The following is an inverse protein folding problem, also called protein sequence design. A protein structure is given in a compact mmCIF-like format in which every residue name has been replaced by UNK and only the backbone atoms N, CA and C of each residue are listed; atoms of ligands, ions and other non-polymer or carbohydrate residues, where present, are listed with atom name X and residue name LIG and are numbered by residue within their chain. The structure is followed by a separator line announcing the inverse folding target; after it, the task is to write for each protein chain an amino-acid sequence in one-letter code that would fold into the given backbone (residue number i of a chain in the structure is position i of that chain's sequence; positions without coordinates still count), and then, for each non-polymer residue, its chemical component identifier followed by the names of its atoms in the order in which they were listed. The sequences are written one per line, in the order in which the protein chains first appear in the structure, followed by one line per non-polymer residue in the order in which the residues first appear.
data_IF_697698215494
#
_entry.id   IF_697698215494
#
_cell.length_a   1.000
_cell.length_b   1.000
_cell.length_c   1.000
_cell.angle_alpha   90.00
_cell.angle_beta   90.00
_cell.angle_gamma   90.00
#
_symmetry.space_group_name_H-M   'P 1'
#
loop_
_entity.id
_entity.type
_entity.pdbx_description
1 polymer ?
#
# COMPACT_ATOMS: atom_id res chain seq x y z
N UNK A 1 -61.40 23.07 56.56
CA UNK A 1 -60.54 22.27 56.25
C UNK A 1 -59.89 23.15 54.80
N UNK A 2 -58.28 23.10 55.01
CA UNK A 2 -57.73 24.06 54.08
C UNK A 2 -57.08 22.67 52.93
N UNK A 3 -57.26 22.89 52.07
CA UNK A 3 -56.45 22.93 50.60
C UNK A 3 -55.91 23.64 49.66
N UNK A 4 -54.39 23.78 49.59
CA UNK A 4 -53.53 24.43 49.48
C UNK A 4 -53.44 24.39 48.01
N UNK A 5 -52.88 25.48 47.03
CA UNK A 5 -52.70 25.22 45.39
C UNK A 5 -51.17 24.16 45.21
N UNK A 6 -51.17 23.53 44.17
CA UNK A 6 -50.30 22.81 43.69
C UNK A 6 -50.66 22.97 42.07
N UNK A 7 -49.57 23.91 41.34
CA UNK A 7 -49.50 23.98 40.12
C UNK A 7 -49.00 22.29 39.77
N UNK A 8 -49.67 21.23 38.59
CA UNK A 8 -48.70 20.37 37.90
C UNK A 8 -48.37 20.99 36.61
N UNK A 9 -47.20 20.82 36.02
CA UNK A 9 -46.56 20.96 35.03
C UNK A 9 -46.78 20.25 33.82
N UNK A 10 -47.66 20.41 32.61
CA UNK A 10 -47.80 19.46 31.48
C UNK A 10 -46.18 19.21 31.03
N UNK A 11 -45.90 18.01 31.73
CA UNK A 11 -44.33 17.44 30.58
C UNK A 11 -44.95 16.82 29.39
N UNK A 12 -44.66 17.29 28.42
CA UNK A 12 -44.21 16.99 27.66
C UNK A 12 -43.52 15.57 27.79
N UNK A 13 -44.19 14.23 27.31
CA UNK A 13 -43.10 13.45 27.03
C UNK A 13 -42.92 13.03 26.21
N UNK A 14 -41.40 13.47 25.88
CA UNK A 14 -40.75 13.07 24.79
C UNK A 14 -40.36 11.34 24.76
N UNK A 15 -41.22 10.62 23.28
CA UNK A 15 -40.80 9.50 23.77
C UNK A 15 -39.45 9.39 22.51
N UNK A 16 -38.56 9.54 23.39
CA UNK A 16 -37.29 9.01 22.38
C UNK A 16 -37.86 7.48 22.65
N UNK A 17 -37.95 7.09 21.12
CA UNK A 17 -38.00 5.84 20.72
C UNK A 17 -36.60 5.11 20.75
N UNK A 18 -36.01 5.37 21.74
CA UNK A 18 -34.34 4.48 21.26
C UNK A 18 -34.20 3.39 20.09
N UNK A 19 -34.35 3.50 19.16
CA UNK A 19 -33.88 2.47 17.97
C UNK A 19 -32.99 1.43 18.67
N UNK A 20 -33.84 0.24 19.58
CA UNK A 20 -33.51 -0.89 19.87
C UNK A 20 -32.63 -1.32 18.30
N UNK A 21 -31.15 -0.58 18.24
CA UNK A 21 -30.13 -1.33 17.55
C UNK A 21 -29.05 -1.87 18.90
N UNK A 22 -29.94 -2.78 19.62
CA UNK A 22 -28.63 -4.12 19.94
C UNK A 22 -27.89 -3.94 18.96
N UNK A 23 -26.85 -3.48 19.23
CA UNK A 23 -25.54 -3.66 18.53
C UNK A 23 -24.71 -4.60 19.30
N UNK A 24 -25.71 -6.16 18.95
CA UNK A 24 -25.49 -7.58 19.24
C UNK A 24 -23.88 -7.22 18.08
N UNK A 25 -22.63 -6.99 18.35
CA UNK A 25 -21.18 -7.38 17.44
C UNK A 25 -21.69 -8.49 17.40
N UNK A 26 -22.34 -8.90 15.80
CA UNK A 26 -22.30 -10.33 15.26
C UNK A 26 -21.23 -10.99 15.71
N UNK A 27 -21.28 -11.84 17.04
CA UNK A 27 -20.24 -12.77 17.55
C UNK A 27 -19.75 -13.84 16.61
N UNK A 28 -18.83 -13.74 15.79
CA UNK A 28 -18.05 -14.61 14.92
C UNK A 28 -18.57 -15.96 14.76
N UNK A 29 -19.38 -16.43 14.39
CA UNK A 29 -20.70 -17.47 14.37
C UNK A 29 -20.17 -18.55 14.25
N UNK A 30 -19.27 -19.09 14.34
CA UNK A 30 -18.08 -20.36 14.31
C UNK A 30 -17.30 -20.35 13.24
N UNK A 31 -16.47 -19.06 13.54
CA UNK A 31 -15.07 -19.15 12.75
C UNK A 31 -14.12 -17.95 13.44
N UNK A 32 -13.60 -18.43 14.07
CA UNK A 32 -12.22 -17.27 14.04
C UNK A 32 -11.18 -17.52 14.43
N UNK A 33 -10.05 -16.56 14.42
CA UNK A 33 -8.84 -16.93 14.61
C UNK A 33 -8.46 -15.95 15.84
N UNK A 34 -7.01 -16.56 16.25
CA UNK A 34 -6.54 -15.31 17.16
C UNK A 34 -5.95 -14.31 16.86
N UNK A 35 -5.34 -14.39 15.63
CA UNK A 35 -5.32 -12.98 14.79
C UNK A 35 -5.58 -12.68 13.52
N UNK A 36 -6.28 -12.05 13.01
CA UNK A 36 -6.54 -11.13 11.51
C UNK A 36 -4.93 -10.50 11.18
N UNK A 37 -4.22 -10.46 11.45
CA UNK A 37 -3.18 -9.72 11.51
C UNK A 37 -1.37 -11.09 11.83
N UNK A 38 -0.93 -11.19 10.93
CA UNK A 38 0.11 -12.04 10.69
C UNK A 38 1.25 -11.43 9.97
N UNK A 39 2.72 -11.19 11.23
CA UNK A 39 3.24 -10.64 10.35
C UNK A 39 5.12 -11.81 10.83
N UNK A 40 5.19 -11.66 9.92
CA UNK A 40 6.91 -12.77 9.24
C UNK A 40 8.03 -11.88 9.40
N UNK A 41 9.18 -12.68 9.64
CA UNK A 41 10.60 -12.25 10.07
C UNK A 41 10.73 -11.66 8.27
N UNK A 42 11.31 -10.61 8.15
CA UNK A 42 12.34 -10.16 6.71
C UNK A 42 12.84 -11.17 6.63
N UNK A 43 14.20 -11.76 7.61
CA UNK A 43 14.86 -12.98 7.16
C UNK A 43 14.12 -14.21 7.10
N UNK A 44 13.04 -14.02 6.81
CA UNK A 44 12.60 -15.80 6.83
C UNK A 44 12.04 -16.27 7.84
N UNK A 45 10.75 -17.64 7.78
CA UNK A 45 10.33 -17.60 9.50
C UNK A 45 8.64 -17.97 9.04
N UNK A 46 8.48 -17.87 10.12
CA UNK A 46 6.87 -18.28 10.53
C UNK A 46 6.01 -18.15 11.64
N UNK A 47 4.86 -18.01 11.71
CA UNK A 47 4.25 -17.37 12.82
C UNK A 47 3.06 -18.36 12.52
N UNK A 48 2.20 -18.70 13.93
CA UNK A 48 1.00 -19.57 13.93
C UNK A 48 -0.06 -19.11 14.62
N UNK A 49 -1.14 -19.50 13.82
CA UNK A 49 -2.38 -18.53 14.19
C UNK A 49 -3.33 -19.79 14.86
N UNK A 50 -4.35 -19.71 16.09
CA UNK A 50 -5.44 -20.71 15.91
C UNK A 50 -6.41 -20.53 15.35
N UNK A 51 -7.17 -21.51 14.59
CA UNK A 51 -8.86 -21.24 14.14
C UNK A 51 -9.58 -22.10 15.46
N UNK A 52 -10.70 -21.56 15.27
CA UNK A 52 -11.50 -21.99 16.20
C UNK A 52 -12.97 -22.52 15.47
N UNK A 53 -13.06 -23.36 14.88
CA UNK A 53 -14.64 -23.01 13.61
C UNK A 53 -15.49 -24.32 14.22
N UNK A 54 -17.06 -23.94 13.78
CA UNK A 54 -17.55 -24.82 13.66
C UNK A 54 -17.96 -26.22 12.79
N UNK A 55 -17.59 -25.81 11.81
CA UNK A 55 -17.56 -26.46 10.77
C UNK A 55 -16.71 -26.65 10.32
N UNK A 56 -15.84 -28.02 8.79
CA UNK A 56 -14.80 -27.84 8.00
C UNK A 56 -14.82 -26.69 7.53
N UNK A 57 -13.43 -26.27 7.75
CA UNK A 57 -12.59 -25.09 7.19
C UNK A 57 -11.69 -25.37 5.88
N UNK A 58 -11.69 -23.64 4.84
CA UNK A 58 -10.55 -24.15 3.66
C UNK A 58 -9.92 -22.70 3.65
N UNK A 59 -8.96 -22.73 2.86
CA UNK A 59 -7.67 -21.66 2.67
C UNK A 59 -8.39 -21.35 1.52
N UNK A 60 -9.29 -20.47 0.83
CA UNK A 60 -9.58 -19.69 -0.18
C UNK A 60 -8.44 -19.23 -1.13
N UNK A 61 -7.40 -19.71 -1.30
CA UNK A 61 -6.14 -19.36 -2.09
C UNK A 61 -6.37 -18.97 -3.77
N UNK A 62 -7.91 -18.72 -3.70
CA UNK A 62 -8.15 -18.89 -5.53
C UNK A 62 -8.66 -17.71 -6.26
N UNK A 63 -9.18 -16.91 -5.15
CA UNK A 63 -9.81 -15.46 -4.91
C UNK A 63 -8.59 -14.81 -5.90
N UNK A 64 -9.18 -13.85 -6.75
CA UNK A 64 -8.07 -12.45 -7.26
C UNK A 64 -7.42 -12.17 -6.51
N UNK A 65 -7.31 -12.00 -4.93
CA UNK A 65 -6.27 -11.40 -4.43
C UNK A 65 -4.88 -12.08 -3.56
N UNK A 66 -5.20 -13.89 -4.48
CA UNK A 66 -4.29 -14.24 -3.70
C UNK A 66 -4.01 -15.45 -5.19
N UNK A 67 -4.79 -15.88 -5.77
CA UNK A 67 -4.25 -16.19 -6.87
C UNK A 67 -2.67 -15.78 -7.57
N UNK A 68 -1.68 -16.74 -7.21
CA UNK A 68 -0.27 -16.00 -7.85
C UNK A 68 0.55 -16.01 -6.49
N UNK A 69 0.54 -16.04 -5.22
CA UNK A 69 1.36 -15.53 -3.85
C UNK A 69 2.27 -16.89 -3.72
N UNK A 70 2.97 -16.98 -4.64
CA UNK A 70 4.31 -18.72 -4.60
C UNK A 70 4.72 -17.93 -3.11
N UNK A 71 4.96 -17.30 -2.42
CA UNK A 71 6.05 -17.28 -1.56
C UNK A 71 5.73 -17.40 -0.19
N UNK A 72 3.78 -17.53 0.36
CA UNK A 72 3.44 -18.26 1.18
C UNK A 72 3.14 -19.87 1.29
N UNK A 73 3.86 -20.42 2.33
CA UNK A 73 3.71 -21.86 2.78
C UNK A 73 2.66 -21.87 3.58
N UNK A 74 1.79 -23.01 3.93
CA UNK A 74 0.80 -23.24 5.32
C UNK A 74 0.95 -24.54 5.29
N UNK A 75 1.04 -24.58 6.94
CA UNK A 75 0.56 -26.39 7.36
C UNK A 75 -0.24 -26.37 6.75
N UNK A 76 -1.01 -26.37 6.52
CA UNK A 76 -2.11 -26.94 5.94
C UNK A 76 -3.41 -26.14 5.25
N UNK A 77 -4.04 -26.46 3.98
CA UNK A 77 -5.06 -25.91 3.01
C UNK A 77 -6.63 -26.09 3.31
N UNK A 78 -6.59 -26.75 4.38
CA UNK A 78 -8.00 -27.79 5.05
C UNK A 78 -7.80 -27.83 6.78
N UNK A 79 -9.09 -27.77 7.22
CA UNK A 79 -9.18 -28.59 9.05
C UNK A 79 -10.76 -28.75 9.17
N UNK A 80 -10.75 -29.79 9.86
CA UNK A 80 -12.34 -30.02 10.19
C UNK A 80 -12.69 -29.07 11.44
N UNK A 81 -13.82 -28.70 11.54
CA UNK A 81 -14.41 -28.71 13.28
C UNK A 81 -13.71 -28.70 14.30
N UNK A 82 -13.60 -27.51 14.98
CA UNK A 82 -13.05 -27.52 16.47
C UNK A 82 -11.78 -26.63 16.17
N UNK A 83 -11.04 -26.51 17.28
CA UNK A 83 -10.01 -25.92 17.29
C UNK A 83 -8.75 -26.35 16.52
N UNK A 84 -7.76 -26.03 15.97
CA UNK A 84 -6.65 -25.88 15.12
C UNK A 84 -5.58 -25.12 14.88
N UNK A 85 -4.18 -25.21 14.47
CA UNK A 85 -3.92 -24.23 14.33
C UNK A 85 -3.16 -24.42 12.86
N UNK A 86 -3.25 -22.87 12.45
CA UNK A 86 -2.22 -22.80 10.87
C UNK A 86 -0.82 -21.79 11.30
N UNK A 87 -0.09 -22.76 11.02
CA UNK A 87 1.48 -22.14 10.49
C UNK A 87 1.62 -21.76 9.22
N UNK A 88 1.97 -20.34 8.77
CA UNK A 88 1.77 -19.31 7.55
C UNK A 88 3.37 -19.48 7.96
N UNK A 89 4.24 -19.65 6.50
CA UNK A 89 5.38 -19.68 6.32
C UNK A 89 5.94 -18.39 5.24
N UNK A 90 6.96 -17.76 5.26
CA UNK A 90 7.54 -17.24 3.87
C UNK A 90 9.13 -17.19 4.08
N UNK A 91 10.11 -17.46 2.88
CA UNK A 91 11.61 -17.37 2.77
C UNK A 91 11.66 -16.18 3.19
N UNK A 92 13.17 -16.16 3.36
CA UNK A 92 13.90 -14.37 3.86
C UNK A 92 13.36 -13.54 2.16
N UNK A 93 13.08 -11.99 2.41
CA UNK A 93 13.07 -10.79 1.49
C UNK A 93 14.01 -9.71 1.85
N UNK A 94 14.24 -9.51 0.85
CA UNK A 94 14.79 -7.82 0.81
C UNK A 94 13.69 -6.69 0.73
N UNK A 95 12.58 -7.33 0.54
CA UNK A 95 11.93 -6.69 0.11
C UNK A 95 10.42 -6.61 0.97
N UNK A 96 9.84 -5.91 1.75
CA UNK A 96 8.76 -5.98 2.57
C UNK A 96 7.93 -6.07 1.13
N UNK A 97 6.85 -7.05 1.55
CA UNK A 97 5.42 -7.78 1.26
C UNK A 97 4.42 -8.10 1.76
N UNK A 98 3.08 -7.82 1.50
CA UNK A 98 1.82 -8.17 1.91
C UNK A 98 0.97 -9.31 1.25
N UNK A 99 0.30 -9.86 1.61
CA UNK A 99 -0.82 -10.95 0.85
C UNK A 99 -2.34 -10.87 2.19
N UNK A 100 -3.60 -10.70 1.63
CA UNK A 100 -4.56 -11.04 2.14
C UNK A 100 -5.09 -12.47 1.95
N UNK A 101 -5.34 -13.61 2.85
CA UNK A 101 -5.78 -14.56 2.68
C UNK A 101 -7.30 -14.59 3.12
N UNK A 102 -7.89 -15.94 2.56
CA UNK A 102 -9.47 -16.01 3.25
C UNK A 102 -9.35 -17.17 3.56
N UNK A 103 -9.76 -17.44 5.01
CA UNK A 103 -10.20 -18.57 5.75
C UNK A 103 -11.95 -18.92 5.69
N UNK A 104 -12.18 -19.93 5.36
CA UNK A 104 -13.78 -19.98 4.49
C UNK A 104 -14.24 -21.26 5.54
N UNK A 105 -15.14 -20.89 6.66
CA UNK A 105 -15.99 -22.17 7.13
C UNK A 105 -17.68 -22.00 6.75
N UNK A 106 -18.33 -23.08 5.96
CA UNK A 106 -19.71 -22.50 5.18
C UNK A 106 -20.26 -21.22 4.86
N UNK A 107 -21.11 -20.46 5.40
CA UNK A 107 -20.80 -19.19 5.07
C UNK A 107 -19.95 -18.16 5.45
N UNK A 108 -18.94 -17.90 6.46
CA UNK A 108 -18.28 -17.21 7.50
C UNK A 108 -17.15 -17.28 6.36
N UNK A 109 -16.68 -16.35 6.74
CA UNK A 109 -15.32 -15.82 6.11
C UNK A 109 -14.07 -14.93 7.09
N UNK A 110 -13.16 -15.50 7.13
CA UNK A 110 -12.60 -14.22 8.02
C UNK A 110 -11.07 -14.08 7.21
N UNK A 111 -10.85 -12.94 6.73
CA UNK A 111 -9.75 -12.01 6.35
C UNK A 111 -8.57 -12.13 7.41
N UNK A 112 -7.51 -12.70 6.61
CA UNK A 112 -6.17 -12.36 7.11
C UNK A 112 -5.14 -11.82 6.31
N UNK A 113 -4.61 -10.62 7.22
CA UNK A 113 -3.58 -10.02 6.46
C UNK A 113 -2.46 -10.11 7.15
N UNK A 114 -1.10 -10.33 6.18
CA UNK A 114 -0.20 -11.32 6.11
C UNK A 114 1.11 -9.95 5.66
N UNK A 115 2.01 -9.54 6.51
CA UNK A 115 3.26 -8.89 6.12
C UNK A 115 4.08 -9.61 6.82
N UNK A 116 5.06 -9.17 5.49
CA UNK A 116 6.47 -10.08 5.54
C UNK A 116 7.41 -8.76 5.57
N UNK A 117 8.54 -8.50 6.44
CA UNK A 117 8.74 -7.05 6.64
C UNK A 117 8.19 -5.79 6.25
N UNK A 118 8.63 -4.18 6.50
CA UNK A 118 7.98 -3.07 6.38
C UNK A 118 8.69 -3.33 4.55
N UNK A 119 7.50 -2.37 3.42
CA UNK A 119 8.30 -2.03 2.62
C UNK A 119 8.96 -0.92 3.02
N UNK A 120 10.12 -0.92 3.10
CA UNK A 120 11.41 -0.43 3.01
C UNK A 120 11.84 0.43 1.32
N UNK A 121 11.55 1.75 1.14
CA UNK A 121 12.30 1.93 0.06
C UNK A 121 13.80 1.96 -0.17
N UNK A 122 14.81 1.19 -0.70
CA UNK A 122 15.89 0.70 -0.51
C UNK A 122 16.81 1.84 -1.73
N UNK A 123 17.43 2.71 -0.85
CA UNK A 123 19.08 3.44 -1.84
C UNK A 123 19.10 2.63 -2.89
N UNK A 124 19.00 2.88 -4.33
CA UNK A 124 19.65 2.28 -5.59
C UNK A 124 19.90 3.14 -6.60
N UNK A 125 20.94 2.59 -7.21
CA UNK A 125 21.19 3.15 -8.12
C UNK A 125 20.57 3.05 -9.53
N UNK A 126 20.62 3.63 -10.60
CA UNK A 126 19.58 3.39 -11.79
C UNK A 126 20.10 2.11 -12.93
N UNK A 127 21.30 1.81 -12.86
CA UNK A 127 21.64 0.61 -13.13
C UNK A 127 21.21 -0.64 -12.48
N UNK A 128 21.13 -1.00 -11.18
CA UNK A 128 20.55 -1.52 -9.68
C UNK A 128 19.43 -1.70 -10.45
N UNK A 129 18.25 -0.67 -10.15
CA UNK A 129 16.79 -0.73 -11.26
C UNK A 129 16.67 -1.67 -12.18
N UNK A 130 17.65 -1.13 -13.49
CA UNK A 130 17.40 -1.56 -14.72
C UNK A 130 17.80 -3.13 -14.28
N UNK A 131 18.45 -3.93 -13.66
CA UNK A 131 18.98 -5.25 -13.36
C UNK A 131 18.28 -5.63 -12.16
N UNK A 132 17.47 -4.71 -11.90
CA UNK A 132 16.21 -5.66 -10.42
C UNK A 132 14.95 -6.19 -10.87
N UNK A 133 14.50 -7.05 -10.01
CA UNK A 133 13.21 -7.22 -10.31
C UNK A 133 11.95 -6.78 -10.30
N UNK A 134 10.83 -6.65 -10.74
CA UNK A 134 9.66 -6.06 -11.14
C UNK A 134 8.79 -6.19 -9.76
N UNK A 135 7.92 -5.24 -9.21
CA UNK A 135 6.90 -5.27 -8.02
C UNK A 135 8.26 -5.09 -7.11
N UNK A 136 9.48 -4.89 -7.30
CA UNK A 136 10.09 -3.90 -5.90
C UNK A 136 10.30 -2.46 -5.75
N UNK A 137 10.08 -2.23 -4.54
CA UNK A 137 9.89 -0.95 -4.84
C UNK A 137 11.98 0.10 -4.15
N UNK A 138 12.06 0.85 -5.16
CA UNK A 138 13.49 1.69 -5.29
C UNK A 138 12.97 2.69 -4.98
N UNK A 139 14.28 3.32 -3.74
CA UNK A 139 14.35 4.59 -3.77
C UNK A 139 15.56 5.05 -4.56
N UNK A 140 15.45 6.07 -5.56
CA UNK A 140 16.67 6.31 -6.56
C UNK A 140 16.65 8.29 -6.32
N UNK A 141 18.17 8.53 -6.24
CA UNK A 141 18.42 9.49 -6.33
C UNK A 141 19.23 10.41 -8.07
N UNK A 142 18.77 11.11 -8.76
CA UNK A 142 19.36 11.14 -9.76
C UNK A 142 18.71 12.81 -10.42
N UNK A 143 19.55 13.03 -11.31
CA UNK A 143 19.12 14.49 -11.93
C UNK A 143 17.81 14.00 -13.13
N UNK A 144 17.06 14.96 -13.26
CA UNK A 144 15.95 15.16 -14.36
C UNK A 144 16.02 15.42 -15.70
N UNK A 145 16.08 14.83 -16.52
CA UNK A 145 17.11 15.02 -17.91
C UNK A 145 15.77 15.31 -18.68
N UNK A 146 14.80 15.12 -18.70
CA UNK A 146 13.86 15.44 -19.59
C UNK A 146 12.33 15.32 -19.25
N UNK A 147 11.32 15.88 -19.36
CA UNK A 147 10.03 16.13 -18.89
C UNK A 147 8.72 15.73 -20.17
N UNK A 148 8.60 14.07 -19.92
CA UNK A 148 7.78 13.84 -21.18
C UNK A 148 6.36 14.26 -21.52
N UNK A 149 6.06 14.16 -20.03
CA UNK A 149 4.26 14.43 -19.35
C UNK A 149 4.21 15.39 -17.80
N UNK A 150 3.70 16.46 -18.45
CA UNK A 150 3.53 17.33 -16.92
C UNK A 150 1.79 17.15 -16.67
N UNK A 151 1.50 16.16 -17.09
CA UNK A 151 -0.17 16.05 -16.55
C UNK A 151 0.07 15.07 -14.69
N UNK A 152 0.97 13.64 -15.85
CA UNK A 152 1.31 12.75 -15.19
C UNK A 152 2.53 12.83 -14.22
N UNK A 153 3.44 13.91 -14.99
CA UNK A 153 5.08 13.68 -14.05
C UNK A 153 5.64 12.73 -14.38
N UNK A 154 5.67 12.41 -16.20
CA UNK A 154 6.52 11.55 -16.36
C UNK A 154 8.06 12.26 -16.76
N UNK A 155 8.90 11.47 -16.22
CA UNK A 155 10.14 11.70 -16.91
C UNK A 155 11.32 11.33 -16.86
N UNK A 156 12.23 11.44 -17.39
CA UNK A 156 13.72 10.54 -17.25
C UNK A 156 15.06 10.83 -16.54
N UNK A 157 14.82 9.87 -15.06
CA UNK A 157 16.05 10.11 -14.26
C UNK A 157 17.42 9.89 -14.68
N UNK A 158 18.38 10.24 -14.53
CA UNK A 158 19.62 9.57 -14.79
C UNK A 158 20.29 10.22 -13.37
N UNK A 159 21.30 9.01 -13.16
CA UNK A 159 22.43 8.57 -12.07
C UNK A 159 23.71 8.92 -13.02
N UNK A 160 24.79 8.35 -11.77
CA UNK A 160 26.12 8.14 -12.87
C UNK A 160 25.80 6.64 -13.49
N UNK A 161 25.02 5.77 -13.41
CA UNK A 161 24.95 4.33 -13.51
C UNK A 161 24.29 4.22 -14.49
N UNK A 162 23.12 5.11 -14.51
CA UNK A 162 22.49 4.75 -15.89
C UNK A 162 21.10 5.71 -15.95
N UNK A 163 20.22 5.35 -16.72
CA UNK A 163 18.81 6.09 -17.13
C UNK A 163 17.50 5.28 -16.79
N UNK A 164 16.65 5.76 -16.08
CA UNK A 164 15.36 5.09 -16.00
C UNK A 164 14.30 6.35 -15.96
N UNK A 165 12.88 5.43 -16.24
CA UNK A 165 12.03 6.27 -17.02
C UNK A 165 10.89 6.59 -15.83
N UNK A 166 10.14 7.48 -15.54
CA UNK A 166 9.37 7.51 -14.21
C UNK A 166 8.54 7.80 -14.82
N UNK A 167 7.28 6.79 -14.83
CA UNK A 167 5.81 7.07 -14.93
C UNK A 167 4.91 7.26 -14.08
N UNK A 168 4.68 8.49 -13.91
CA UNK A 168 3.60 9.05 -13.01
C UNK A 168 4.15 9.27 -11.81
N UNK A 169 4.31 10.47 -11.25
CA UNK A 169 4.84 11.38 -10.33
C UNK A 169 3.80 11.61 -9.63
N UNK A 170 3.39 10.88 -8.45
CA UNK A 170 2.67 11.27 -6.98
C UNK A 170 3.24 12.93 -6.05
N UNK A 171 1.82 13.83 -6.10
CA UNK A 171 1.78 15.22 -5.20
C UNK A 171 2.51 14.58 -3.83
N UNK A 172 2.18 15.73 -2.93
CA UNK A 172 2.32 15.62 -1.63
C UNK A 172 1.58 15.23 -0.46
N UNK A 173 0.60 14.72 -1.17
CA UNK A 173 -0.79 14.53 -0.99
C UNK A 173 -1.18 12.83 -1.22
N UNK A 174 0.02 12.25 -2.47
CA UNK A 174 -0.59 11.00 -2.60
C UNK A 174 -1.56 11.11 -4.05
N UNK A 175 -1.77 12.13 -4.66
CA UNK A 175 -2.57 12.35 -5.86
C UNK A 175 -1.89 11.90 -7.05
N UNK A 176 -2.24 11.39 -8.06
CA UNK A 176 -1.93 11.72 -9.05
C UNK A 176 -2.40 12.72 -10.16
N UNK A 177 -1.95 12.79 -11.40
CA UNK A 177 -1.95 14.15 -12.25
C UNK A 177 -2.09 15.74 -11.81
N UNK A 178 -1.06 16.12 -10.61
CA UNK A 178 -0.84 17.05 -10.02
C UNK A 178 0.70 17.12 -10.09
N UNK A 179 1.31 16.71 -10.60
CA UNK A 179 3.08 16.78 -10.78
C UNK A 179 3.39 18.57 -10.98
N UNK A 180 2.53 19.16 -11.69
CA UNK A 180 2.76 21.12 -11.61
C UNK A 180 3.45 20.82 -10.15
N UNK A 181 2.23 20.48 -9.11
CA UNK A 181 2.28 21.03 -8.23
C UNK A 181 3.87 21.02 -7.40
N UNK A 182 4.27 19.84 -7.39
CA UNK A 182 6.01 19.65 -7.28
C UNK A 182 7.08 20.56 -7.81
N UNK A 183 6.95 21.71 -8.41
CA UNK A 183 8.01 22.73 -9.30
C UNK A 183 9.09 22.10 -9.78
N UNK A 184 8.91 20.36 -10.30
CA UNK A 184 9.97 19.95 -10.60
C UNK A 184 10.46 20.35 -11.96
N UNK A 185 11.72 20.50 -12.08
CA UNK A 185 12.15 21.34 -14.03
C UNK A 185 13.14 20.43 -14.60
N UNK A 186 13.60 20.12 -15.54
CA UNK A 186 14.62 19.75 -15.84
C UNK A 186 16.16 20.33 -15.40
N UNK A 187 16.90 19.56 -14.97
CA UNK A 187 18.47 19.41 -14.79
C UNK A 187 18.21 19.70 -12.76
N UNK A 188 16.92 19.30 -12.57
CA UNK A 188 17.41 19.39 -11.34
C UNK A 188 17.37 17.86 -10.69
N UNK A 189 17.91 17.53 -9.04
CA UNK A 189 17.97 16.45 -8.85
C UNK A 189 17.25 16.21 -7.57
N UNK A 190 16.57 14.95 -7.89
CA UNK A 190 15.24 14.62 -6.98
C UNK A 190 15.51 13.10 -6.55
N UNK A 191 15.20 12.86 -5.51
CA UNK A 191 14.87 11.67 -5.17
C UNK A 191 13.51 11.55 -4.97
N UNK A 192 13.37 10.12 -5.02
CA UNK A 192 12.15 9.15 -5.62
C UNK A 192 11.92 7.78 -5.36
N UNK A 193 10.96 7.34 -4.58
CA UNK A 193 10.68 6.34 -4.36
C UNK A 193 9.34 5.15 -5.38
N UNK A 194 9.26 4.59 -5.26
CA UNK A 194 8.23 3.46 -6.11
C UNK A 194 8.64 2.27 -6.81
N UNK A 195 7.68 1.46 -7.26
CA UNK A 195 7.75 -0.08 -7.51
C UNK A 195 8.80 -0.17 -9.18
N UNK A 196 9.24 -0.99 -9.57
CA UNK A 196 9.56 -1.41 -10.72
C UNK A 196 8.83 -1.61 -11.67
N UNK A 197 8.28 -1.64 -12.80
CA UNK A 197 7.81 -2.42 -13.87
C UNK A 197 8.71 -1.74 -15.11
N UNK A 198 8.61 -3.14 -15.84
CA UNK A 198 9.48 -3.58 -17.49
C UNK A 198 8.06 -3.63 -18.44
N UNK A 199 7.66 -2.74 -18.72
CA UNK A 199 6.90 -2.42 -20.05
C UNK A 199 7.34 -2.74 -21.42
N UNK A 200 7.27 -3.97 -21.81
CA UNK A 200 8.05 -4.18 -23.27
C UNK A 200 9.45 -4.20 -22.89
N UNK A 201 9.92 -3.29 -23.00
CA UNK A 201 11.70 -2.97 -23.14
C UNK A 201 12.07 -2.06 -22.44
N UNK A 202 10.72 -1.30 -21.74
CA UNK A 202 10.99 -0.28 -21.26
C UNK A 202 11.11 -0.23 -19.71
N UNK A 203 12.43 0.52 -18.87
CA UNK A 203 12.02 -0.47 -17.48
C UNK A 203 11.70 0.74 -16.65
N UNK A 204 10.85 1.48 -16.07
CA UNK A 204 10.48 2.65 -15.34
C UNK A 204 9.83 2.22 -13.64
N UNK A 205 10.21 3.11 -12.95
CA UNK A 205 9.33 3.24 -11.97
C UNK A 205 7.98 3.83 -12.02
N UNK A 206 7.02 2.92 -11.33
CA UNK A 206 5.28 3.30 -11.37
C UNK A 206 5.02 4.11 -10.42
N UNK A 207 4.28 5.53 -10.65
CA UNK A 207 3.79 6.22 -9.55
C UNK A 207 4.62 6.71 -8.27
N UNK A 208 5.47 7.12 -8.65
CA UNK A 208 6.89 7.29 -7.43
C UNK A 208 6.16 8.45 -6.47
N UNK A 209 6.77 8.23 -5.21
CA UNK A 209 6.95 9.73 -4.37
C UNK A 209 8.17 10.58 -4.41
N UNK A 210 8.04 11.89 -3.98
CA UNK A 210 9.31 12.52 -4.30
C UNK A 210 9.49 12.67 -2.73
N UNK A 211 10.59 12.56 -2.38
CA UNK A 211 11.26 12.78 -0.81
C UNK A 211 11.74 13.89 -0.91
N UNK A 212 12.74 14.57 -1.96
CA UNK A 212 13.71 15.39 -2.03
C UNK A 212 13.85 15.86 -3.14
N UNK A 213 13.64 17.36 -3.26
CA UNK A 213 13.95 18.40 -5.15
C UNK A 213 15.40 19.19 -4.18
N UNK A 214 16.32 18.83 -5.15
CA UNK A 214 17.52 20.11 -5.23
C UNK A 214 17.33 20.28 -6.40
N UNK A 215 16.70 21.95 -6.40
CA UNK A 215 17.07 22.98 -8.18
C UNK A 215 18.21 22.97 -8.23
N UNK A 216 18.43 23.02 -9.73
CA UNK A 216 19.28 23.17 -10.29
C UNK A 216 20.38 24.72 -10.22
N UNK A 217 21.11 24.56 -10.03
CA UNK A 217 21.75 26.38 -9.90
C UNK A 217 22.36 26.75 -11.36
N UNK A 218 21.90 25.90 -12.53
CA UNK A 218 22.14 26.77 -13.62
C UNK A 218 20.67 26.95 -14.27
N UNK A 219 20.71 28.09 -14.11
CA UNK A 219 19.64 28.70 -14.91
C UNK A 219 20.08 28.40 -16.69
N UNK A 220 19.57 27.68 -17.40
CA UNK A 220 19.59 27.59 -18.90
C UNK A 220 19.05 29.27 -19.12
N UNK A 221 20.15 30.41 -18.85
CA UNK A 221 20.16 31.29 -19.67
C UNK A 221 19.52 31.49 -21.02
N UNK A 222 18.20 31.25 -21.56
CA UNK A 222 18.13 31.12 -22.95
C UNK A 222 19.28 31.79 -23.78
N UNK A 223 19.96 30.93 -24.61
CA UNK A 223 21.47 31.60 -25.22
C UNK A 223 20.39 32.29 -27.19
N UNK A 224 19.42 32.86 -26.44
CA UNK A 224 18.66 33.72 -27.52
C UNK A 224 17.71 34.78 -26.72
N UNK A 225 19.43 36.04 -27.22
CA UNK A 225 18.06 37.35 -26.83
C UNK A 225 18.17 38.17 -28.31
N UNK A 226 16.49 38.14 -28.54
CA UNK A 226 16.19 38.52 -29.65
C UNK A 226 16.95 38.09 -30.68
N UNK A 227 16.47 36.73 -30.90
CA UNK A 227 16.55 35.81 -31.92
C UNK A 227 17.72 35.57 -32.80
N UNK A 228 18.76 36.00 -32.35
CA UNK A 228 19.99 35.40 -32.39
C UNK A 228 21.15 34.17 -31.37
N UNK A 229 22.10 33.55 -32.07
CA UNK A 229 22.47 32.88 -31.22
C UNK A 229 23.99 33.17 -30.81
N UNK A 230 24.21 33.37 -29.84
CA UNK A 230 25.16 34.18 -29.04
C UNK A 230 26.65 32.89 -29.83
N UNK A 231 27.87 34.12 -30.36
CA UNK A 231 29.08 32.98 -31.18
C UNK A 231 30.05 31.89 -30.18
#
# INVERSE_FOLDING_TARGET
MKFKHIFAIAVAAVAFASCSNDYEVDNLKGLTVSSSYVSLPEAGGSNTITINSNDAWTLDTIGSAIKGKTWLNYSSLSGNAGESTLTIKAEATDNGRSAEIRLVSGTQVQRINIIQGLPVATPATCAEVIAGPDSKTYMVTGTVTAIANTTYGNFYLEDKTGKIYIYGTLDKDGNEKNFSSLGIEVGDEVTVSGPKETYGSTVELKNVTVTKITKSQVKVDSVYVGGVKSS
#
